data_IF_265254531421
#
_entry.id   IF_265254531421
#
_cell.length_a   1.000
_cell.length_b   1.000
_cell.length_c   1.000
_cell.angle_alpha   90.00
_cell.angle_beta   90.00
_cell.angle_gamma   90.00
#
_symmetry.space_group_name_H-M   'P 1'
#
loop_
_entity.id
_entity.type
_entity.pdbx_description
1 polymer ?
#
# COMPACT_ATOMS: atom_id res chain seq x y z
N UNK A 1 20.50 39.22 -21.24
CA UNK A 1 19.16 38.53 -20.78
C UNK A 1 19.72 37.23 -21.13
N UNK A 2 19.47 36.18 -20.28
CA UNK A 2 19.60 34.85 -19.86
C UNK A 2 18.77 33.90 -20.58
N UNK A 3 19.05 33.87 -21.66
CA UNK A 3 17.72 32.45 -22.46
C UNK A 3 17.94 31.41 -22.04
N UNK A 4 16.31 30.91 -22.22
CA UNK A 4 16.26 29.37 -21.84
C UNK A 4 15.74 28.38 -23.17
N UNK A 5 16.20 27.32 -23.22
CA UNK A 5 15.80 26.37 -24.52
C UNK A 5 14.15 25.87 -23.94
N UNK A 6 14.45 25.34 -22.74
CA UNK A 6 13.33 24.97 -21.66
C UNK A 6 12.83 25.87 -20.54
N UNK A 7 11.46 25.69 -20.32
CA UNK A 7 11.15 26.29 -18.82
C UNK A 7 10.57 25.03 -18.94
N UNK A 8 10.64 24.46 -17.51
CA UNK A 8 9.92 23.38 -16.57
C UNK A 8 9.22 23.87 -15.40
N UNK A 9 8.00 23.21 -15.25
CA UNK A 9 6.84 24.09 -14.39
C UNK A 9 6.71 22.56 -12.87
N UNK A 10 7.16 23.32 -11.78
CA UNK A 10 6.94 22.07 -11.20
C UNK A 10 8.53 21.88 -10.19
N UNK A 11 9.14 21.77 -9.52
CA UNK A 11 10.20 21.00 -8.68
C UNK A 11 9.94 19.59 -8.08
N UNK A 12 8.92 19.01 -8.89
CA UNK A 12 8.82 17.49 -8.10
C UNK A 12 9.49 16.45 -9.01
N UNK A 13 9.32 15.10 -8.60
CA UNK A 13 10.22 13.95 -9.41
C UNK A 13 9.94 14.03 -10.94
N UNK A 14 9.03 14.14 -11.05
CA UNK A 14 8.62 14.26 -12.80
C UNK A 14 9.58 15.36 -13.29
N UNK A 15 9.31 16.93 -12.93
CA UNK A 15 9.85 17.87 -13.40
C UNK A 15 11.49 18.10 -13.19
N UNK A 16 11.79 17.47 -11.79
CA UNK A 16 13.27 17.29 -11.99
C UNK A 16 14.11 16.20 -12.76
N UNK A 17 13.59 15.10 -12.69
CA UNK A 17 13.54 14.23 -14.06
C UNK A 17 13.69 14.80 -15.38
N UNK A 18 12.86 15.10 -16.13
CA UNK A 18 12.91 16.01 -17.22
C UNK A 18 13.68 17.35 -17.39
N UNK A 19 14.04 18.07 -16.22
CA UNK A 19 14.91 19.19 -16.46
C UNK A 19 16.29 18.76 -16.37
N UNK A 20 16.96 17.01 -15.83
CA UNK A 20 17.73 16.45 -15.71
C UNK A 20 18.14 16.07 -16.98
N UNK A 21 17.23 15.25 -17.30
CA UNK A 21 17.39 14.53 -19.01
C UNK A 21 17.52 15.94 -19.91
N UNK A 22 17.08 17.10 -20.08
CA UNK A 22 16.56 18.03 -20.97
C UNK A 22 18.20 18.60 -20.63
N UNK A 23 18.81 18.57 -19.84
CA UNK A 23 19.96 19.58 -19.49
C UNK A 23 21.34 18.63 -19.63
N UNK A 24 20.63 17.13 -19.76
CA UNK A 24 22.11 16.35 -20.44
C UNK A 24 22.37 16.10 -21.67
N UNK A 25 21.08 16.63 -21.85
CA UNK A 25 21.12 16.98 -23.84
C UNK A 25 21.49 17.65 -24.18
N UNK A 26 21.91 19.02 -23.25
CA UNK A 26 22.51 19.93 -23.86
C UNK A 26 21.76 21.07 -23.60
N UNK A 27 20.66 21.25 -23.56
CA UNK A 27 19.14 22.13 -23.70
C UNK A 27 19.71 23.26 -22.41
N UNK A 28 19.50 24.39 -22.04
CA UNK A 28 19.79 25.18 -21.03
C UNK A 28 18.49 25.63 -20.23
N UNK A 29 18.05 24.68 -19.20
CA UNK A 29 16.76 24.42 -18.59
C UNK A 29 16.50 25.26 -17.31
N UNK A 30 15.20 26.06 -17.23
CA UNK A 30 15.19 26.75 -16.09
C UNK A 30 13.52 25.97 -15.47
N UNK A 31 13.76 25.80 -13.71
CA UNK A 31 12.73 25.00 -13.20
C UNK A 31 12.39 26.16 -12.67
N UNK A 32 11.05 26.09 -12.58
CA UNK A 32 9.65 27.15 -11.82
C UNK A 32 8.80 26.49 -11.20
N UNK A 33 8.96 26.49 -9.51
CA UNK A 33 8.93 25.96 -8.37
C UNK A 33 7.84 27.02 -7.43
N UNK A 34 6.49 26.76 -7.26
CA UNK A 34 5.44 27.68 -6.58
C UNK A 34 6.04 27.82 -5.15
N UNK A 35 6.35 26.83 -4.26
CA UNK A 35 7.24 26.43 -3.26
C UNK A 35 7.99 26.96 -3.05
N UNK A 36 8.75 27.00 -1.66
CA UNK A 36 10.24 27.56 -0.85
C UNK A 36 10.91 25.98 -1.07
N UNK A 37 10.36 25.30 -1.48
CA UNK A 37 11.18 23.62 -1.52
C UNK A 37 10.91 22.64 -3.01
N UNK A 38 11.59 22.52 -3.02
CA UNK A 38 11.16 20.82 -4.13
C UNK A 38 10.62 19.77 -3.70
N UNK A 39 10.51 18.48 -4.62
CA UNK A 39 10.18 17.59 -4.27
C UNK A 39 8.69 17.17 -4.35
N UNK A 40 7.91 18.67 -4.20
CA UNK A 40 6.61 17.67 -4.86
C UNK A 40 5.78 17.03 -3.66
N UNK A 41 5.60 16.29 -4.06
CA UNK A 41 4.38 14.77 -3.25
C UNK A 41 5.53 14.31 -2.47
N UNK A 42 6.89 13.96 -2.17
CA UNK A 42 7.76 13.85 -1.98
C UNK A 42 8.49 15.02 -0.79
N UNK A 43 8.11 14.78 0.45
CA UNK A 43 8.77 15.63 1.54
C UNK A 43 8.94 15.01 2.90
N UNK A 44 9.86 15.49 3.10
CA UNK A 44 10.71 14.41 4.50
C UNK A 44 10.93 15.79 5.69
N UNK A 45 10.46 15.86 6.69
CA UNK A 45 11.07 16.43 7.64
C UNK A 45 11.89 15.90 8.54
N UNK A 46 12.73 17.30 8.66
CA UNK A 46 13.87 16.90 9.61
C UNK A 46 14.01 17.33 10.69
N UNK A 47 12.78 18.51 10.96
CA UNK A 47 12.81 19.27 11.95
C UNK A 47 13.32 18.87 13.57
N UNK A 48 12.84 17.16 13.55
CA UNK A 48 13.31 16.83 14.97
C UNK A 48 14.77 15.88 14.80
N UNK A 49 15.48 15.94 13.95
CA UNK A 49 17.05 15.05 13.77
C UNK A 49 16.73 14.31 13.25
N UNK A 50 15.46 13.34 13.04
CA UNK A 50 14.92 12.18 12.02
C UNK A 50 14.36 12.47 10.86
N UNK A 51 14.46 11.82 9.69
CA UNK A 51 13.55 11.68 8.65
C UNK A 51 12.30 11.38 8.86
N UNK A 52 11.28 12.30 8.35
CA UNK A 52 9.91 11.63 8.59
C UNK A 52 9.13 12.51 7.38
N UNK A 53 9.16 11.24 6.67
CA UNK A 53 7.94 11.40 4.93
C UNK A 53 6.68 12.16 5.38
N UNK A 54 6.41 13.19 4.84
CA UNK A 54 5.22 13.49 5.24
C UNK A 54 4.88 13.50 3.63
N UNK A 55 5.21 12.74 2.61
CA UNK A 55 4.80 12.58 1.51
C UNK A 55 4.88 11.08 1.25
N UNK A 56 5.52 10.88 -0.24
CA UNK A 56 5.16 9.39 -0.30
C UNK A 56 6.43 9.06 0.60
N UNK A 57 6.24 7.72 1.11
CA UNK A 57 6.92 6.98 1.73
C UNK A 57 7.78 5.16 1.01
N UNK A 58 7.19 4.56 0.19
CA UNK A 58 7.05 3.60 -0.11
C UNK A 58 7.30 3.64 -1.71
N UNK A 59 8.08 3.04 -2.15
CA UNK A 59 8.27 2.10 -3.11
C UNK A 59 7.13 0.96 -3.23
N UNK A 60 6.12 0.88 -3.84
CA UNK A 60 5.33 -0.45 -3.70
C UNK A 60 5.74 -1.20 -5.38
N UNK A 61 6.41 -2.17 -5.28
CA UNK A 61 6.82 -3.48 -6.33
C UNK A 61 7.85 -2.75 -6.30
N UNK A 62 9.28 -3.12 -6.12
CA UNK A 62 10.83 -2.78 -7.01
C UNK A 62 10.77 -3.81 -8.36
N UNK A 63 9.99 -4.76 -8.76
CA UNK A 63 10.50 -5.62 -9.69
C UNK A 63 10.11 -4.36 -11.05
N UNK A 64 11.42 -4.45 -11.96
CA UNK A 64 10.91 -3.44 -13.31
C UNK A 64 10.45 -2.02 -13.13
N UNK A 65 10.91 -1.68 -11.49
CA UNK A 65 10.47 -0.43 -11.36
C UNK A 65 11.25 0.81 -11.82
N UNK A 66 10.95 1.96 -12.72
CA UNK A 66 12.00 2.95 -12.48
C UNK A 66 11.99 3.66 -11.98
N UNK A 67 11.67 3.86 -10.89
CA UNK A 67 11.82 4.50 -9.44
C UNK A 67 12.76 3.73 -8.60
N UNK A 68 12.38 1.93 -8.19
CA UNK A 68 13.65 2.20 -7.83
C UNK A 68 14.74 1.87 -8.46
N UNK A 69 15.54 2.01 -10.11
CA UNK A 69 16.63 1.99 -10.48
C UNK A 69 16.88 3.51 -10.17
N UNK A 70 16.31 4.47 -10.50
CA UNK A 70 16.74 6.05 -10.19
C UNK A 70 17.16 5.76 -8.57
N UNK A 71 16.34 5.30 -7.78
CA UNK A 71 16.89 5.45 -6.09
C UNK A 71 17.97 4.52 -6.05
N UNK A 72 17.84 3.16 -6.57
CA UNK A 72 19.27 2.82 -6.34
C UNK A 72 20.49 3.06 -7.04
N UNK A 73 20.30 3.91 -8.32
CA UNK A 73 21.58 5.06 -9.13
C UNK A 73 21.85 6.01 -8.33
N UNK A 74 21.35 6.63 -7.42
CA UNK A 74 21.40 7.53 -6.54
C UNK A 74 21.95 7.22 -5.24
N UNK A 75 22.34 6.06 -5.08
CA UNK A 75 22.36 5.64 -3.57
C UNK A 75 21.67 5.44 -2.28
N UNK A 76 20.37 5.77 -2.79
CA UNK A 76 19.60 6.10 -1.42
C UNK A 76 19.18 4.33 -1.05
N UNK A 77 19.68 4.42 0.33
CA UNK A 77 19.71 3.64 1.64
C UNK A 77 17.93 2.95 1.70
N UNK A 78 17.38 1.64 1.48
CA UNK A 78 16.43 1.26 1.38
C UNK A 78 16.64 -0.04 2.39
N UNK A 79 15.27 0.06 2.69
CA UNK A 79 14.86 -0.99 3.82
C UNK A 79 13.56 -1.89 3.21
N UNK A 80 13.32 -3.12 3.15
CA UNK A 80 12.40 -3.64 3.04
C UNK A 80 11.04 -3.55 4.13
N UNK A 81 10.45 -3.17 3.50
CA UNK A 81 8.89 -2.55 4.46
C UNK A 81 7.95 -3.27 3.77
N UNK A 82 7.60 -4.52 3.11
CA UNK A 82 6.55 -5.33 2.70
C UNK A 82 5.28 -5.04 3.68
N UNK A 83 4.46 -4.22 3.88
CA UNK A 83 3.37 -4.42 4.82
C UNK A 83 2.16 -5.90 3.96
N UNK A 84 2.47 -6.72 4.22
CA UNK A 84 1.65 -7.68 3.84
C UNK A 84 0.13 -7.42 4.15
N UNK A 85 -0.45 -6.02 3.78
CA UNK A 85 -1.58 -5.78 4.07
C UNK A 85 -2.53 -6.32 4.23
N UNK A 86 -2.39 -7.67 2.81
CA UNK A 86 -3.59 -8.53 2.31
C UNK A 86 -3.55 -9.66 2.94
N UNK A 87 -2.14 -10.13 3.48
CA UNK A 87 -1.36 -11.84 3.75
C UNK A 87 -1.14 -11.62 5.23
N UNK A 88 -2.08 -12.62 5.70
CA UNK A 88 -1.60 -12.52 7.67
C UNK A 88 -0.92 -13.32 7.58
N UNK A 89 0.44 -13.85 6.74
CA UNK A 89 1.17 -14.51 7.22
C UNK A 89 2.56 -14.26 6.44
N UNK A 90 2.60 -13.08 5.58
CA UNK A 90 3.75 -12.72 4.82
C UNK A 90 5.05 -11.65 5.77
N UNK A 91 4.22 -11.79 6.81
CA UNK A 91 5.79 -11.16 8.00
C UNK A 91 5.36 -11.78 9.33
N UNK A 92 6.43 -11.71 9.80
CA UNK A 92 5.88 -11.66 11.94
C UNK A 92 5.10 -10.59 12.26
N UNK A 93 3.73 -10.81 12.19
CA UNK A 93 2.43 -9.92 12.59
C UNK A 93 2.33 -10.40 13.96
N UNK A 94 2.18 -9.31 14.86
CA UNK A 94 1.38 -9.38 16.32
C UNK A 94 -0.03 -9.25 15.90
N UNK A 95 -0.55 -9.89 16.76
CA UNK A 95 -2.35 -10.33 16.28
C UNK A 95 -2.72 -9.96 17.82
N UNK A 96 -3.70 -9.12 18.08
CA UNK A 96 -4.35 -8.98 19.34
C UNK A 96 -5.52 -9.16 19.33
N UNK A 97 -5.96 -10.05 20.84
CA UNK A 97 -7.63 -10.05 20.94
C UNK A 97 -8.02 -8.49 21.70
N UNK A 98 -9.38 -8.94 21.20
CA UNK A 98 -10.65 -7.82 21.67
C UNK A 98 -10.40 -7.29 22.67
N UNK A 99 -9.56 -7.85 23.95
CA UNK A 99 -8.72 -7.29 25.10
C UNK A 99 -7.75 -6.86 25.26
N UNK A 100 -7.35 -6.85 24.56
CA UNK A 100 -5.40 -6.27 23.67
C UNK A 100 -4.69 -7.09 24.21
N UNK A 101 -5.31 -8.79 24.59
CA UNK A 101 -3.95 -9.33 24.94
C UNK A 101 -3.20 -9.89 23.35
N UNK A 102 -2.03 -10.39 23.73
CA UNK A 102 -1.75 -10.78 22.33
C UNK A 102 -1.62 -12.05 22.20
N UNK A 103 -1.70 -12.55 21.05
CA UNK A 103 -2.71 -14.03 20.73
C UNK A 103 -0.92 -15.09 20.47
N UNK A 104 -1.24 -15.98 21.36
CA UNK A 104 -0.08 -16.85 21.33
C UNK A 104 0.03 -17.23 19.41
N UNK A 105 1.52 -18.20 19.20
CA UNK A 105 1.82 -18.25 17.95
C UNK A 105 0.40 -18.95 17.22
N UNK A 106 0.61 -20.16 18.06
CA UNK A 106 -0.91 -21.34 17.28
C UNK A 106 -1.98 -20.45 17.57
N UNK A 107 -2.55 -19.49 18.13
CA UNK A 107 -3.43 -19.04 17.60
C UNK A 107 -3.26 -18.28 16.77
N UNK A 108 -2.48 -17.24 16.87
CA UNK A 108 -2.20 -16.82 15.57
C UNK A 108 -1.96 -17.20 14.12
N UNK A 109 -1.60 -18.36 14.09
CA UNK A 109 -1.64 -18.80 12.78
C UNK A 109 -3.09 -20.30 12.20
N UNK A 110 -3.55 -20.12 13.80
CA UNK A 110 -5.00 -20.60 13.53
C UNK A 110 -5.99 -19.77 12.75
N UNK A 111 -6.02 -18.59 13.54
CA UNK A 111 -6.28 -17.20 12.87
C UNK A 111 -6.11 -16.64 11.56
N UNK A 112 -4.86 -16.97 10.91
CA UNK A 112 -4.28 -16.87 10.05
C UNK A 112 -4.70 -18.02 8.47
N UNK A 113 -4.95 -19.11 8.97
CA UNK A 113 -5.64 -20.07 8.80
C UNK A 113 -7.01 -19.92 8.24
N UNK A 114 -7.90 -19.51 9.06
CA UNK A 114 -9.43 -19.34 9.19
C UNK A 114 -9.41 -18.30 8.19
N UNK A 115 -8.89 -16.99 7.99
CA UNK A 115 -8.56 -15.49 7.24
C UNK A 115 -8.51 -16.56 5.44
N UNK A 116 -7.15 -17.27 5.22
CA UNK A 116 -6.97 -17.92 4.09
C UNK A 116 -8.40 -18.84 3.34
N UNK A 117 -8.96 -19.63 4.69
CA UNK A 117 -10.15 -20.32 3.90
C UNK A 117 -10.67 -19.26 3.54
N UNK A 118 -11.41 -18.51 4.41
CA UNK A 118 -12.24 -17.23 3.86
C UNK A 118 -11.78 -16.59 2.57
N UNK A 119 -10.71 -16.05 2.72
CA UNK A 119 -10.44 -15.54 1.08
C UNK A 119 -10.34 -16.63 -0.07
N UNK A 120 -10.49 -17.58 0.38
CA UNK A 120 -10.43 -18.97 -0.72
C UNK A 120 -12.31 -19.60 -1.62
N UNK A 121 -12.86 -19.09 -0.33
CA UNK A 121 -14.56 -19.24 0.00
C UNK A 121 -14.82 -17.50 -1.01
N UNK A 122 -14.07 -16.71 -0.74
CA UNK A 122 -14.95 -15.24 -1.29
C UNK A 122 -14.67 -15.15 -2.86
N UNK A 123 -13.53 -15.73 -3.08
CA UNK A 123 -13.17 -16.02 -5.05
C UNK A 123 -14.77 -16.66 -5.80
N UNK A 124 -14.69 -17.53 -4.95
CA UNK A 124 -15.78 -18.59 -5.13
C UNK A 124 -17.39 -17.61 -4.75
N UNK A 125 -17.13 -16.84 -4.11
CA UNK A 125 -18.76 -16.03 -3.89
C UNK A 125 -19.11 -15.08 -4.86
N UNK A 126 -17.40 -14.61 -4.88
CA UNK A 126 -17.76 -13.21 -5.67
C UNK A 126 -17.98 -13.53 -7.11
N UNK A 127 -17.64 -14.54 -7.41
CA UNK A 127 -17.56 -14.91 -8.91
C UNK A 127 -18.88 -15.41 -9.21
N UNK A 128 -19.31 -16.04 -8.16
CA UNK A 128 -21.24 -16.10 -8.28
C UNK A 128 -22.05 -14.96 -8.23
N UNK A 129 -21.68 -14.03 -7.69
CA UNK A 129 -22.06 -12.52 -7.12
C UNK A 129 -23.11 -12.02 -8.32
N UNK A 130 -23.90 -11.34 -8.34
CA UNK A 130 -24.63 -10.41 -8.80
C UNK A 130 -22.97 -9.12 -9.49
N UNK A 131 -23.13 -8.33 -10.72
CA UNK A 131 -22.73 -7.00 -10.94
C UNK A 131 -23.41 -6.33 -9.77
N UNK A 132 -22.00 -5.67 -8.89
CA UNK A 132 -22.91 -4.56 -7.99
C UNK A 132 -22.99 -4.76 -7.06
N UNK A 133 -22.85 -6.45 -6.32
CA UNK A 133 -22.45 -6.60 -5.13
C UNK A 133 -22.12 -6.13 -4.44
N UNK A 134 -21.90 -5.49 -3.13
CA UNK A 134 -21.48 -5.31 -1.94
C UNK A 134 -20.12 -6.39 -1.49
N UNK A 135 -19.02 -5.74 -1.08
CA UNK A 135 -18.06 -6.78 -0.72
C UNK A 135 -18.61 -6.69 0.68
N UNK A 136 -19.19 -6.43 1.59
CA UNK A 136 -20.05 -6.66 2.72
C UNK A 136 -20.79 -7.74 2.04
N UNK A 137 -21.85 -7.93 1.46
CA UNK A 137 -22.94 -9.30 1.49
C UNK A 137 -22.04 -9.99 0.54
N UNK A 138 -21.25 -10.32 -0.16
CA UNK A 138 -20.23 -11.52 -0.02
C UNK A 138 -19.24 -11.94 1.01
N UNK A 139 -18.99 -11.31 2.06
CA UNK A 139 -18.02 -11.70 3.25
C UNK A 139 -18.91 -12.28 4.04
N UNK A 140 -20.61 -11.58 4.47
CA UNK A 140 -21.43 -12.38 4.55
C UNK A 140 -22.59 -13.28 4.29
N UNK A 141 -22.13 -14.19 2.94
CA UNK A 141 -22.33 -15.24 2.12
C UNK A 141 -21.52 -16.00 2.52
N UNK A 142 -20.28 -15.52 2.27
CA UNK A 142 -19.06 -16.60 2.68
C UNK A 142 -18.83 -17.09 4.12
N UNK A 143 -18.82 -16.08 4.95
CA UNK A 143 -19.10 -16.53 6.41
C UNK A 143 -20.05 -17.30 6.68
N UNK A 144 -21.48 -17.24 6.11
CA UNK A 144 -22.38 -17.83 6.54
C UNK A 144 -22.28 -19.41 6.23
N UNK A 145 -21.44 -19.70 4.88
CA UNK A 145 -21.09 -20.81 4.55
C UNK A 145 -20.35 -21.70 5.64
N UNK A 146 -19.36 -20.98 5.67
CA UNK A 146 -18.37 -21.04 6.90
C UNK A 146 -19.24 -21.80 8.47
N UNK A 147 -19.91 -21.04 8.56
CA UNK A 147 -20.55 -21.55 9.58
C UNK A 147 -21.11 -22.23 9.34
N UNK A 148 -21.94 -23.01 8.15
CA UNK A 148 -23.03 -24.12 7.97
C UNK A 148 -21.44 -25.49 8.18
N UNK A 149 -20.63 -24.87 7.74
CA UNK A 149 -19.60 -26.25 7.73
C UNK A 149 -18.72 -26.35 8.87
N UNK A 150 -19.15 -25.81 9.97
CA UNK A 150 -19.16 -26.15 11.69
C UNK A 150 -17.98 -24.49 11.82
N UNK A 151 -17.88 -23.60 11.20
CA UNK A 151 -17.09 -22.52 12.42
C UNK A 151 -18.30 -22.24 13.46
N UNK A 152 -17.67 -22.00 14.52
CA UNK A 152 -18.17 -21.39 15.83
C UNK A 152 -18.73 -19.69 15.54
N UNK A 153 -19.44 -18.86 16.05
CA UNK A 153 -19.76 -17.55 15.91
C UNK A 153 -19.17 -17.04 16.10
N UNK A 154 -18.21 -16.97 17.35
CA UNK A 154 -17.20 -16.67 17.57
C UNK A 154 -15.94 -16.43 16.72
N UNK A 155 -15.56 -17.23 16.35
CA UNK A 155 -14.85 -17.74 14.76
C UNK A 155 -15.17 -16.93 13.52
N UNK A 156 -16.29 -16.95 13.16
CA UNK A 156 -16.69 -16.16 12.13
C UNK A 156 -16.61 -14.81 11.96
N UNK A 157 -16.93 -13.94 13.40
CA UNK A 157 -16.87 -12.55 14.00
C UNK A 157 -15.69 -12.21 13.74
N UNK A 158 -14.34 -13.08 14.50
CA UNK A 158 -12.98 -12.76 14.49
C UNK A 158 -12.66 -12.17 13.07
N UNK A 159 -13.28 -13.14 11.72
CA UNK A 159 -12.57 -13.34 10.81
C UNK A 159 -13.44 -11.46 9.79
N UNK A 160 -14.73 -11.64 10.51
CA UNK A 160 -15.34 -10.66 9.86
C UNK A 160 -14.66 -9.44 10.25
N UNK A 161 -14.61 -9.27 11.40
CA UNK A 161 -14.06 -8.14 12.11
C UNK A 161 -12.40 -7.65 11.01
N UNK A 162 -11.64 -8.61 11.09
CA UNK A 162 -10.53 -8.97 10.29
C UNK A 162 -10.26 -8.21 8.63
N UNK A 163 -11.54 -8.50 8.32
CA UNK A 163 -11.53 -8.01 7.18
C UNK A 163 -12.43 -7.03 6.32
N UNK A 164 -13.18 -6.80 7.93
CA UNK A 164 -13.82 -5.24 7.90
C UNK A 164 -12.33 -3.69 7.86
N UNK A 165 -11.70 -4.39 8.95
CA UNK A 165 -10.51 -3.80 9.27
C UNK A 165 -9.50 -3.84 7.88
N UNK A 166 -9.46 -4.58 7.35
CA UNK A 166 -8.33 -4.61 5.86
C UNK A 166 -9.15 -3.70 4.80
N UNK A 167 -10.46 -3.97 4.39
CA UNK A 167 -10.90 -3.32 3.39
C UNK A 167 -11.26 -2.16 3.71
N UNK A 168 -11.50 -1.38 4.75
CA UNK A 168 -11.41 -0.24 5.52
C UNK A 168 -10.24 0.78 5.59
N UNK A 169 -9.26 -0.10 5.87
CA UNK A 169 -7.84 0.58 6.58
C UNK A 169 -7.34 0.77 4.71
N UNK A 170 -7.86 0.21 3.72
CA UNK A 170 -7.30 0.24 2.29
C UNK A 170 -7.51 1.08 1.39
N UNK A 171 -8.78 0.94 1.31
CA UNK A 171 -10.26 2.14 0.31
C UNK A 171 -10.35 3.53 0.99
N UNK A 172 -10.82 2.95 2.26
CA UNK A 172 -10.86 4.53 3.18
C UNK A 172 -12.80 4.57 3.10
N UNK A 173 -13.25 3.62 3.08
CA UNK A 173 -14.49 2.95 3.43
C UNK A 173 -15.29 2.18 4.32
N UNK A 174 -16.55 2.24 3.88
CA UNK A 174 -16.68 1.14 4.61
C UNK A 174 -17.38 -0.38 3.58
N UNK A 175 -16.97 -1.18 4.08
CA UNK A 175 -17.16 -2.63 3.29
C UNK A 175 -18.48 -2.45 2.64
N UNK A 176 -19.14 -2.17 3.48
CA UNK A 176 -20.47 -2.38 2.55
C UNK A 176 -21.28 -1.38 1.11
N UNK A 177 -19.84 -0.52 1.16
CA UNK A 177 -19.67 0.23 -0.05
C UNK A 177 -18.69 -0.04 -0.82
N UNK A 178 -18.09 -0.46 -1.09
CA UNK A 178 -17.60 -1.49 -2.03
C UNK A 178 -17.67 -2.23 -2.58
N UNK A 179 -17.43 -2.40 -3.83
CA UNK A 179 -17.84 -3.75 -5.12
C UNK A 179 -17.13 -4.54 -5.21
N UNK A 180 -18.01 -5.72 -5.07
CA UNK A 180 -16.94 -6.71 -4.50
C UNK A 180 -16.21 -7.36 -6.06
N UNK A 181 -16.84 -7.00 -7.19
CA UNK A 181 -15.99 -7.06 -8.29
C UNK A 181 -15.10 -6.09 -9.01
N UNK A 182 -15.10 -4.98 -7.66
CA UNK A 182 -14.60 -3.98 -8.37
C UNK A 182 -13.11 -3.47 -7.67
N UNK A 183 -12.87 -4.78 -6.63
CA UNK A 183 -11.25 -4.62 -5.56
C UNK A 183 -10.47 -5.39 -6.80
N UNK A 184 -9.73 -3.93 -7.05
CA UNK A 184 -8.73 -4.38 -7.83
C UNK A 184 -7.36 -5.04 -7.09
N UNK A 185 -6.77 -6.33 -7.68
CA UNK A 185 -5.48 -6.66 -7.02
C UNK A 185 -4.47 -5.90 -8.02
N UNK A 186 -4.29 -4.59 -7.38
CA UNK A 186 -3.13 -4.16 -7.69
C UNK A 186 -1.83 -4.85 -7.43
N UNK A 187 -1.46 -5.84 -8.02
CA UNK A 187 -0.37 -6.68 -7.93
C UNK A 187 0.97 -5.81 -8.04
N UNK A 188 1.05 -5.70 -7.00
CA UNK A 188 2.27 -4.87 -6.56
C UNK A 188 3.65 -5.93 -7.02
N UNK A 189 4.12 -5.71 -8.11
CA UNK A 189 5.82 -7.05 -8.20
C UNK A 189 6.80 -6.72 -7.59
N UNK A 190 7.05 -8.15 -6.58
CA UNK A 190 8.07 -7.64 -5.98
C UNK A 190 7.94 -7.22 -4.44
N UNK A 191 9.22 -6.91 -3.82
CA UNK A 191 9.03 -6.47 -2.41
C UNK A 191 9.10 -4.85 -2.45
N UNK A 192 7.90 -4.45 -1.07
CA UNK A 192 7.82 -2.75 -0.97
C UNK A 192 9.05 -2.57 -0.26
N UNK A 193 9.34 -1.20 -0.19
CA UNK A 193 10.80 -0.50 0.24
C UNK A 193 10.43 0.88 0.80
N UNK A 194 11.08 1.03 1.89
CA UNK A 194 11.03 2.45 2.33
C UNK A 194 12.66 3.37 2.77
N UNK A 195 12.76 4.39 2.45
CA UNK A 195 13.78 4.83 2.58
C UNK A 195 14.75 5.71 4.12
N UNK A 196 15.58 5.16 4.64
CA UNK A 196 16.46 5.32 5.74
C UNK A 196 16.49 6.73 6.18
N UNK A 197 16.49 7.14 5.05
CA UNK A 197 17.20 8.61 5.41
C UNK A 197 15.96 9.40 4.54
N UNK A 198 14.53 8.97 4.03
CA UNK A 198 13.68 9.64 3.54
C UNK A 198 13.88 9.72 2.03
N UNK A 199 12.49 10.73 1.56
CA UNK A 199 12.86 10.85 0.19
C UNK A 199 14.17 11.53 -0.54
N UNK A 200 13.75 13.03 0.53
CA UNK A 200 14.65 14.22 -0.17
C UNK A 200 16.30 14.29 -0.28
N UNK A 201 16.83 12.79 -0.31
CA UNK A 201 18.48 13.16 -0.18
C UNK A 201 19.05 13.49 -1.48
#
# INVERSE_FOLDING_TARGET
>A
MTEFDTVVIGAGVSGLTAARLLTQAGQRVVVLEARDRVGGRTWTDRSTGRATDRGASWIHGITDSPLDEITTALGMRKIEFTVGGYQVDSRPIAYYGPDATRLSDEAAAAFAADVHSLDARLVEVIAASTPGSSYGDVVETALAAEVDHGWSADRAERVREYLRHRSEEQYGVWIDQLDAHGLDDDQVDGDEVVFLDGYDV
#
